data_IF_041956745042
#
_entry.id   IF_041956745042
#
_cell.length_a   1.000
_cell.length_b   1.000
_cell.length_c   1.000
_cell.angle_alpha   90.00
_cell.angle_beta   90.00
_cell.angle_gamma   90.00
#
_symmetry.space_group_name_H-M   'P 1'
#
loop_
_entity.id
_entity.type
_entity.pdbx_description
1 polymer ?
#
# COMPACT_ATOMS: atom_id res chain seq x y z
N UNK A 1 13.00 11.37 -15.03
CA UNK A 1 11.41 11.10 -14.44
C UNK A 1 12.00 11.58 -13.23
N UNK A 2 11.49 12.28 -12.21
CA UNK A 2 11.74 12.21 -11.21
C UNK A 2 11.55 10.90 -10.11
N UNK A 3 12.56 9.67 -9.86
CA UNK A 3 12.15 8.60 -9.18
C UNK A 3 10.98 9.03 -8.21
N UNK A 4 9.76 8.23 -7.92
CA UNK A 4 8.58 8.66 -7.30
C UNK A 4 9.66 8.20 -5.80
N UNK A 5 9.83 8.61 -4.82
CA UNK A 5 10.12 8.41 -3.47
C UNK A 5 10.38 6.71 -2.88
N UNK A 6 9.19 6.58 -3.46
CA UNK A 6 8.66 5.29 -2.72
C UNK A 6 9.49 4.32 -4.03
N UNK A 7 10.24 2.77 -3.92
CA UNK A 7 10.29 1.97 -4.77
C UNK A 7 9.19 1.26 -4.69
N UNK A 8 8.79 0.52 -5.56
CA UNK A 8 7.60 -0.38 -5.77
C UNK A 8 7.76 -1.62 -4.36
N UNK A 9 8.85 -1.99 -4.10
CA UNK A 9 8.99 -3.06 -2.87
C UNK A 9 8.43 -2.44 -1.73
N UNK A 10 8.76 -1.37 -0.77
CA UNK A 10 7.79 -0.50 0.10
C UNK A 10 6.37 -0.70 -0.35
N UNK A 11 5.89 -0.09 -1.52
CA UNK A 11 4.43 -0.46 -1.95
C UNK A 11 3.76 -1.62 -1.66
N UNK A 12 4.50 -2.48 -2.62
CA UNK A 12 4.20 -3.84 -2.02
C UNK A 12 3.99 -4.41 -0.74
N UNK A 13 5.10 -4.23 0.12
CA UNK A 13 5.23 -4.53 1.79
C UNK A 13 4.33 -3.96 2.31
N UNK A 14 3.95 -2.98 2.01
CA UNK A 14 2.87 -1.86 2.32
C UNK A 14 1.31 -3.17 2.41
N UNK A 15 0.87 -3.13 1.23
CA UNK A 15 0.03 -3.84 0.84
C UNK A 15 -0.11 -5.48 1.58
N UNK A 16 0.87 -5.62 1.31
CA UNK A 16 0.64 -6.98 2.31
C UNK A 16 0.72 -7.42 4.01
N UNK A 17 1.63 -5.92 4.59
CA UNK A 17 1.14 -5.92 5.60
C UNK A 17 -0.17 -5.67 5.99
N UNK A 18 -1.01 -4.70 5.19
CA UNK A 18 -2.51 -4.66 5.52
C UNK A 18 -3.32 -5.91 5.24
N UNK A 19 -3.40 -6.62 4.06
CA UNK A 19 -3.56 -8.30 4.06
C UNK A 19 -3.37 -9.08 5.15
N UNK A 20 -1.94 -9.09 5.68
CA UNK A 20 -1.75 -9.61 7.16
C UNK A 20 -2.90 -9.33 8.02
N UNK A 21 -3.39 -8.03 8.32
CA UNK A 21 -4.29 -7.80 9.02
C UNK A 21 -3.74 -6.68 10.37
N UNK A 22 -2.45 -5.80 9.24
CA UNK A 22 -1.59 -4.73 10.17
C UNK A 22 -2.89 -3.32 9.93
N UNK A 23 -2.92 -2.70 10.86
CA UNK A 23 -3.54 -1.49 10.78
C UNK A 23 -2.96 -0.51 9.26
N UNK A 24 -3.28 0.08 8.66
CA UNK A 24 -3.33 0.88 7.89
C UNK A 24 -3.07 2.16 8.15
N UNK A 25 -3.54 2.82 9.31
CA UNK A 25 -2.81 3.71 10.11
C UNK A 25 -1.33 3.43 10.71
N UNK A 26 -0.84 2.27 10.91
CA UNK A 26 0.03 2.03 11.55
C UNK A 26 1.24 1.98 10.57
N UNK A 27 0.77 1.24 8.85
CA UNK A 27 1.66 1.07 7.83
C UNK A 27 1.80 2.69 7.54
N UNK A 28 0.68 3.87 7.36
CA UNK A 28 1.05 4.71 6.87
C UNK A 28 1.90 5.69 7.98
N UNK A 29 1.85 5.67 8.90
CA UNK A 29 2.51 6.21 10.30
C UNK A 29 4.25 5.45 10.03
N UNK A 30 4.62 4.40 9.62
CA UNK A 30 5.67 4.01 9.80
C UNK A 30 6.09 4.43 8.37
N UNK A 31 5.70 4.45 6.98
CA UNK A 31 5.96 4.67 5.75
C UNK A 31 6.23 6.46 5.96
N UNK A 32 5.65 7.19 6.97
CA UNK A 32 5.88 8.49 6.96
C UNK A 32 4.67 8.96 5.34
N UNK A 33 3.66 8.09 5.12
CA UNK A 33 2.70 8.80 3.78
C UNK A 33 1.21 8.65 4.65
N UNK A 34 0.13 9.30 3.82
CA UNK A 34 -1.05 9.47 3.83
C UNK A 34 -1.76 8.28 3.74
N UNK A 35 -2.94 8.08 4.55
CA UNK A 35 -3.98 7.02 3.99
C UNK A 35 -4.62 6.86 2.67
N UNK A 36 -4.83 8.30 2.30
CA UNK A 36 -4.79 8.36 0.63
C UNK A 36 -4.11 7.77 0.06
N UNK A 37 -2.52 8.29 0.04
CA UNK A 37 -1.27 7.63 -0.73
C UNK A 37 -1.82 5.77 -0.57
N UNK A 38 -1.60 5.48 0.63
CA UNK A 38 -2.10 4.29 0.27
C UNK A 38 -3.18 3.84 -0.39
N UNK A 39 -4.49 4.10 -0.11
CA UNK A 39 -5.53 3.63 -0.96
C UNK A 39 -5.12 3.77 -2.55
N UNK A 40 -4.44 4.96 -2.85
CA UNK A 40 -3.94 5.21 -4.50
C UNK A 40 -2.74 4.08 -4.65
N UNK A 41 -1.90 3.35 -3.74
CA UNK A 41 -1.65 1.97 -4.33
C UNK A 41 -2.05 0.88 -3.91
N UNK A 42 -3.14 0.98 -3.00
CA UNK A 42 -4.54 -0.29 -3.28
C UNK A 42 -4.85 -0.50 -4.56
N UNK A 43 -5.07 0.88 -5.38
CA UNK A 43 -5.97 0.92 -6.77
C UNK A 43 -5.08 0.38 -7.59
N UNK A 44 -4.00 1.20 -7.53
CA UNK A 44 -2.62 0.40 -8.48
C UNK A 44 -2.13 -0.50 -8.51
N UNK A 45 -1.95 -1.48 -7.51
CA UNK A 45 -0.90 -2.40 -7.15
C UNK A 45 -2.00 -3.42 -6.40
N UNK A 46 -3.05 -2.92 -5.74
CA UNK A 46 -4.17 -4.45 -4.97
C UNK A 46 -4.73 -5.02 -6.14
N UNK A 47 -4.72 -4.76 -7.96
CA UNK A 47 -5.26 -5.51 -8.61
C UNK A 47 -4.87 -6.74 -8.76
N UNK A 48 -3.71 -6.94 -8.34
CA UNK A 48 -2.47 -7.66 -8.27
C UNK A 48 -2.66 -8.99 -6.77
N UNK A 49 -3.51 -8.47 -5.81
CA UNK A 49 -3.75 -9.12 -4.76
C UNK A 49 -5.10 -9.14 -4.06
N UNK A 50 -6.20 -8.23 -4.47
CA UNK A 50 -7.67 -8.76 -3.74
C UNK A 50 -8.76 -9.50 -4.67
N UNK A 51 -8.59 -10.99 -4.56
CA UNK A 51 -9.92 -11.19 -5.34
C UNK A 51 -11.22 -10.39 -4.79
N UNK A 52 -11.84 -9.62 -5.64
CA UNK A 52 -13.11 -9.11 -6.22
C UNK A 52 -13.98 -10.45 -4.97
N UNK A 53 -14.18 -10.05 -3.87
CA UNK A 53 -15.59 -10.83 -2.80
C UNK A 53 -16.21 -10.12 -3.33
N UNK A 54 -17.31 -10.26 -4.03
CA UNK A 54 -18.49 -10.11 -4.79
C UNK A 54 -19.54 -10.99 -3.60
#
# INVERSE_FOLDING_TARGET
MRKSRFSEEPITLALRQAEAGTPVEAICRKLGISQATFFRWKKRFGSLGVPEIR
#
